data_IF_116616109872
#
_entry.id   IF_116616109872
#
_cell.length_a   1.000
_cell.length_b   1.000
_cell.length_c   1.000
_cell.angle_alpha   90.00
_cell.angle_beta   90.00
_cell.angle_gamma   90.00
#
_symmetry.space_group_name_H-M   'P 1'
#
loop_
_entity.id
_entity.type
_entity.pdbx_description
1 polymer ?
#
# COMPACT_ATOMS: atom_id res chain seq x y z
N UNK A 1 12.32 55.16 -34.97
CA UNK A 1 10.85 54.22 -34.01
C UNK A 1 10.85 53.07 -34.40
N UNK A 2 10.27 52.30 -33.74
CA UNK A 2 9.98 50.89 -33.42
C UNK A 2 11.03 49.69 -34.11
N UNK A 3 11.49 48.88 -33.21
CA UNK A 3 12.22 47.85 -32.22
C UNK A 3 10.79 46.68 -32.54
N UNK A 4 10.91 45.67 -33.31
CA UNK A 4 10.05 44.94 -33.02
C UNK A 4 10.79 43.66 -32.83
N UNK A 5 10.54 43.44 -31.48
CA UNK A 5 10.64 42.00 -30.59
C UNK A 5 9.93 41.15 -30.85
N UNK A 6 10.42 40.15 -31.32
CA UNK A 6 9.53 38.60 -31.16
C UNK A 6 9.52 37.97 -30.39
N UNK A 7 9.12 38.10 -29.57
CA UNK A 7 9.19 37.11 -28.18
C UNK A 7 8.92 35.15 -28.53
N UNK A 8 10.07 34.53 -28.37
CA UNK A 8 9.79 33.17 -28.91
C UNK A 8 9.57 32.20 -27.62
N UNK A 9 8.49 32.16 -27.82
CA UNK A 9 7.26 31.40 -26.76
C UNK A 9 8.08 29.94 -26.44
N UNK A 10 8.07 29.51 -25.32
CA UNK A 10 8.84 28.33 -25.25
C UNK A 10 7.59 27.84 -25.00
N UNK A 11 7.11 26.75 -25.91
CA UNK A 11 5.77 25.80 -25.40
C UNK A 11 6.65 24.45 -24.69
N UNK A 12 6.79 24.85 -22.99
CA UNK A 12 7.11 23.46 -22.31
C UNK A 12 5.64 22.99 -22.67
N UNK A 13 5.35 21.70 -23.45
CA UNK A 13 4.63 20.87 -23.47
C UNK A 13 5.11 19.90 -22.29
N UNK A 14 4.85 20.26 -20.64
CA UNK A 14 4.91 19.00 -19.81
C UNK A 14 3.39 17.73 -20.16
N UNK A 15 3.84 16.96 -21.42
CA UNK A 15 2.69 15.68 -21.30
C UNK A 15 3.16 14.81 -20.49
N UNK A 16 3.58 15.20 -19.39
CA UNK A 16 4.08 13.36 -17.98
C UNK A 16 2.97 12.48 -18.53
N UNK A 17 2.96 11.47 -19.27
CA UNK A 17 2.13 10.80 -19.76
C UNK A 17 2.62 9.45 -18.92
N UNK A 18 1.83 9.42 -17.39
CA UNK A 18 2.65 8.26 -16.77
C UNK A 18 1.89 6.58 -17.37
N UNK A 19 2.91 6.49 -18.12
CA UNK A 19 2.75 4.41 -18.84
C UNK A 19 2.31 4.41 -17.70
N UNK A 20 1.33 3.60 -18.07
CA UNK A 20 1.10 2.09 -16.98
C UNK A 20 1.88 1.17 -16.84
N UNK A 21 3.16 1.31 -16.16
CA UNK A 21 3.71 -0.08 -16.40
C UNK A 21 2.84 -1.12 -15.57
N UNK A 22 1.89 -1.70 -16.39
CA UNK A 22 1.66 -3.36 -15.65
C UNK A 22 2.96 -3.63 -15.53
N UNK A 23 4.03 -3.81 -14.43
CA UNK A 23 4.35 -5.06 -14.00
C UNK A 23 3.32 -5.89 -13.86
N UNK A 24 3.66 -7.25 -14.28
CA UNK A 24 3.45 -8.42 -14.58
C UNK A 24 3.80 -8.61 -12.32
N UNK A 25 2.83 -7.98 -11.66
CA UNK A 25 3.37 -8.32 -9.49
C UNK A 25 2.23 -10.03 -10.11
N UNK A 26 3.50 -10.74 -9.41
CA UNK A 26 3.45 -11.71 -9.55
C UNK A 26 1.67 -12.40 -9.69
N UNK A 27 1.43 -13.81 -10.54
CA UNK A 27 0.31 -14.22 -10.13
C UNK A 27 0.61 -15.07 -9.10
N UNK A 28 0.53 -14.67 -7.68
CA UNK A 28 0.94 -16.14 -6.74
C UNK A 28 -0.57 -17.02 -6.57
N UNK A 29 -0.17 -17.85 -6.40
CA UNK A 29 -0.44 -19.69 -7.10
C UNK A 29 -2.04 -19.56 -6.35
N UNK A 30 -3.00 -19.91 -7.30
CA UNK A 30 -4.29 -20.46 -7.10
C UNK A 30 -4.75 -21.16 -5.20
N UNK A 31 -3.52 -21.41 -4.87
CA UNK A 31 -3.47 -22.35 -3.98
C UNK A 31 -2.83 -21.55 -2.62
N UNK A 32 -2.35 -20.30 -2.54
CA UNK A 32 -1.24 -19.93 -1.44
C UNK A 32 -2.69 -19.53 -0.34
N UNK A 33 -2.17 -19.76 1.17
CA UNK A 33 -2.90 -20.07 1.70
C UNK A 33 -2.72 -18.05 2.73
N UNK A 34 -3.87 -17.67 3.09
CA UNK A 34 -4.00 -16.36 4.09
C UNK A 34 -2.30 -16.13 4.62
N UNK A 35 -2.22 -16.63 5.35
CA UNK A 35 -1.17 -16.76 6.07
C UNK A 35 0.46 -16.47 5.19
N UNK A 36 0.13 -17.66 4.02
CA UNK A 36 1.60 -17.28 2.96
C UNK A 36 1.36 -15.98 2.48
N UNK A 37 0.56 -15.76 2.16
CA UNK A 37 0.10 -14.37 1.53
C UNK A 37 0.84 -13.19 2.51
N UNK A 38 0.42 -13.14 3.93
CA UNK A 38 0.92 -12.16 4.91
C UNK A 38 2.32 -12.60 4.86
N UNK A 39 2.74 -13.14 5.14
CA UNK A 39 4.18 -13.78 5.23
C UNK A 39 5.27 -12.82 3.39
N UNK A 40 4.50 -13.17 2.63
CA UNK A 40 5.37 -12.83 1.27
C UNK A 40 4.96 -11.72 1.37
N UNK A 41 4.30 -10.71 2.26
CA UNK A 41 4.39 -9.60 2.16
C UNK A 41 5.67 -8.65 2.44
N UNK A 42 6.12 -9.03 3.64
CA UNK A 42 6.95 -8.75 4.42
C UNK A 42 7.21 -7.21 5.33
N UNK A 43 5.86 -7.02 5.22
CA UNK A 43 5.05 -5.73 5.69
C UNK A 43 4.51 -6.14 7.53
N UNK A 44 4.57 -7.21 7.82
CA UNK A 44 3.89 -7.60 9.14
C UNK A 44 4.52 -9.13 9.34
N UNK A 45 4.56 -8.76 11.06
CA UNK A 45 4.98 -9.88 11.92
C UNK A 45 4.01 -10.62 12.28
N UNK A 46 4.15 -11.91 12.32
CA UNK A 46 2.91 -12.83 12.50
C UNK A 46 3.27 -12.99 14.53
N UNK A 47 2.91 -13.06 15.42
CA UNK A 47 2.98 -13.31 16.36
C UNK A 47 2.01 -14.41 16.79
N UNK A 48 0.94 -15.19 16.12
CA UNK A 48 0.44 -15.98 16.37
C UNK A 48 -0.83 -16.42 15.60
N UNK A 49 -1.24 -18.13 15.88
CA UNK A 49 -1.99 -18.32 14.47
C UNK A 49 -2.86 -19.54 15.69
N UNK A 50 -3.96 -19.09 15.74
CA UNK A 50 -5.32 -20.02 16.26
C UNK A 50 -6.05 -20.19 14.90
N UNK A 51 -6.20 -22.29 14.83
CA UNK A 51 -7.53 -22.89 14.49
C UNK A 51 -8.22 -23.12 15.28
N UNK A 52 -10.12 -22.86 15.23
CA UNK A 52 -10.54 -24.21 16.24
C UNK A 52 -11.96 -24.55 15.42
N UNK A 53 -11.74 -26.07 15.65
CA UNK A 53 -12.64 -26.59 14.74
C UNK A 53 -13.74 -27.17 15.69
N UNK A 54 -15.18 -26.84 14.69
CA UNK A 54 -16.56 -27.18 15.93
C UNK A 54 -16.71 -29.31 16.09
N UNK A 55 -16.24 -29.95 16.74
CA UNK A 55 -16.14 -31.49 16.42
C UNK A 55 -18.00 -32.01 16.93
N UNK A 56 -18.84 -30.89 17.61
CA UNK A 56 -20.10 -31.22 17.57
C UNK A 56 -20.66 -31.16 16.48
N UNK A 57 -20.35 -30.68 15.32
CA UNK A 57 -21.51 -30.47 13.78
C UNK A 57 -20.29 -30.60 12.77
N UNK A 58 -19.95 -32.33 12.39
CA UNK A 58 -18.93 -32.81 11.36
C UNK A 58 -19.85 -32.66 9.99
N UNK A 59 -20.83 -32.32 10.22
CA UNK A 59 -21.92 -32.05 9.03
C UNK A 59 -21.42 -30.34 8.36
N UNK A 60 -21.14 -29.57 9.26
CA UNK A 60 -20.79 -28.50 9.02
C UNK A 60 -19.90 -28.08 8.70
N UNK A 61 -18.87 -29.28 8.39
CA UNK A 61 -17.21 -28.46 8.15
C UNK A 61 -16.59 -27.48 8.49
N UNK A 62 -17.08 -26.64 9.14
CA UNK A 62 -16.81 -25.01 9.83
C UNK A 62 -15.36 -25.19 10.92
N UNK A 63 -14.44 -24.79 9.64
CA UNK A 63 -13.13 -24.61 10.68
C UNK A 63 -13.23 -23.18 10.79
N UNK A 64 -12.89 -22.84 11.47
CA UNK A 64 -12.85 -21.37 11.86
C UNK A 64 -10.99 -20.99 12.18
N UNK A 65 -10.50 -19.95 11.54
CA UNK A 65 -9.14 -19.52 11.17
C UNK A 65 -8.61 -17.79 12.58
N UNK A 66 -7.76 -18.21 12.82
CA UNK A 66 -7.32 -16.76 14.00
C UNK A 66 -6.20 -16.76 13.35
N UNK A 67 -5.34 -15.47 12.55
CA UNK A 67 -4.40 -14.82 12.32
C UNK A 67 -4.15 -13.66 12.91
N UNK A 68 -3.12 -13.69 13.92
CA UNK A 68 -2.80 -11.94 14.42
C UNK A 68 -1.40 -11.69 14.00
N UNK A 69 -1.21 -10.97 13.58
CA UNK A 69 0.00 -10.08 12.98
C UNK A 69 -0.21 -8.91 13.74
N UNK A 70 1.11 -8.13 13.19
CA UNK A 70 1.49 -6.64 13.65
C UNK A 70 2.09 -6.17 12.52
N UNK A 71 2.63 -4.50 11.94
CA UNK A 71 2.80 -4.14 11.48
C UNK A 71 4.80 -4.02 12.06
N UNK A 72 5.77 -4.45 10.89
CA UNK A 72 7.02 -4.12 11.31
C UNK A 72 7.11 -2.94 11.69
N UNK A 73 8.21 -2.42 12.22
CA UNK A 73 9.05 -1.02 13.03
C UNK A 73 8.54 0.08 11.87
N UNK A 74 9.58 -0.49 10.64
CA UNK A 74 9.59 0.05 9.36
C UNK A 74 8.48 0.77 8.82
N UNK A 75 7.45 -0.23 9.01
CA UNK A 75 6.09 0.07 8.45
C UNK A 75 4.91 1.16 9.53
N UNK A 76 5.55 1.17 10.57
CA UNK A 76 4.69 1.72 11.12
C UNK A 76 3.75 2.89 11.46
N UNK A 77 4.55 3.69 10.48
CA UNK A 77 4.11 5.00 10.27
C UNK A 77 2.66 5.00 9.12
N UNK A 78 2.68 3.67 8.65
CA UNK A 78 1.48 3.17 7.94
C UNK A 78 0.05 2.81 8.33
N UNK A 79 0.28 2.45 9.68
CA UNK A 79 -0.71 2.39 10.55
C UNK A 79 -2.31 2.80 10.36
N UNK A 80 -2.05 3.99 10.33
CA UNK A 80 -3.30 4.96 9.82
C UNK A 80 -4.01 4.76 8.67
N UNK A 81 -3.25 4.24 7.55
CA UNK A 81 -3.64 4.08 6.07
C UNK A 81 -4.23 2.66 6.36
N UNK A 82 -3.32 1.72 7.12
CA UNK A 82 -4.05 0.00 7.27
C UNK A 82 -5.21 0.28 7.75
N UNK A 83 -4.99 1.27 9.12
CA UNK A 83 -6.88 1.23 9.21
C UNK A 83 -7.71 1.64 8.28
N UNK A 84 -7.79 2.70 7.60
CA UNK A 84 -8.64 2.89 6.91
C UNK A 84 -9.05 2.02 6.10
N UNK A 85 -7.77 1.32 4.88
CA UNK A 85 -8.30 0.24 4.37
C UNK A 85 -9.37 -0.89 5.29
N UNK A 86 -8.71 -1.05 6.16
CA UNK A 86 -10.00 -1.91 6.89
C UNK A 86 -11.43 -1.71 7.46
N UNK A 87 -11.39 0.03 7.44
CA UNK A 87 -12.40 0.57 7.80
C UNK A 87 -13.40 0.93 6.59
N UNK A 88 -12.69 1.02 5.36
CA UNK A 88 -13.39 1.18 4.13
C UNK A 88 -14.48 0.05 3.47
N UNK A 89 -14.03 -1.10 4.30
CA UNK A 89 -15.20 -2.39 3.79
C UNK A 89 -13.94 -3.76 3.89
N UNK A 90 -14.97 -4.62 4.32
CA UNK A 90 -14.59 -5.83 4.41
C UNK A 90 -15.73 -6.93 3.42
N UNK A 91 -14.95 -7.83 2.80
CA UNK A 91 -15.96 -9.01 2.36
C UNK A 91 -17.14 -9.86 3.42
N UNK A 92 -17.68 -10.07 3.06
CA UNK A 92 -18.61 -10.98 3.77
C UNK A 92 -17.61 -12.19 3.81
N UNK A 93 -17.85 -12.87 5.49
CA UNK A 93 -17.07 -13.84 5.64
C UNK A 93 -15.29 -13.58 6.29
N UNK A 94 -15.42 -12.26 6.07
CA UNK A 94 -13.93 -11.58 6.34
C UNK A 94 -14.04 -10.59 7.57
N UNK A 95 -13.43 -11.22 8.85
CA UNK A 95 -13.44 -9.85 9.45
C UNK A 95 -11.89 -9.13 10.59
N UNK A 96 -11.90 -8.37 9.87
CA UNK A 96 -10.29 -7.74 10.27
C UNK A 96 -10.32 -6.91 11.44
N UNK A 97 -9.57 -6.87 12.45
CA UNK A 97 -9.82 -6.08 13.48
C UNK A 97 -8.83 -5.32 13.99
N UNK A 98 -8.41 -4.35 14.21
CA UNK A 98 -7.05 -3.92 15.02
C UNK A 98 -7.36 -3.29 16.30
N UNK A 99 -6.95 -4.56 17.30
CA UNK A 99 -6.59 -4.16 18.78
C UNK A 99 -5.59 -3.15 19.03
N UNK A 100 -6.48 -2.01 19.90
CA UNK A 100 -5.44 -0.94 19.90
C UNK A 100 -4.55 -0.49 21.20
N UNK A 101 -5.00 -1.54 22.31
CA UNK A 101 -3.74 -1.72 23.20
C UNK A 101 -2.87 -2.77 23.13
N UNK A 102 -2.92 -3.81 22.03
CA UNK A 102 -1.75 -4.82 21.98
C UNK A 102 -0.94 -4.29 20.51
N UNK A 103 -1.66 -3.34 19.65
CA UNK A 103 -1.24 -2.86 18.46
C UNK A 103 -1.50 -4.23 17.79
N UNK A 104 -2.02 -4.88 17.34
CA UNK A 104 -2.39 -6.46 17.12
C UNK A 104 -3.52 -6.16 15.97
N UNK A 105 -3.29 -6.70 14.95
CA UNK A 105 -4.35 -7.33 13.84
C UNK A 105 -4.90 -8.62 13.69
N UNK A 106 -6.02 -8.50 14.08
CA UNK A 106 -6.39 -9.90 14.36
C UNK A 106 -7.56 -10.31 12.62
N UNK A 107 -7.03 -11.09 12.19
CA UNK A 107 -7.28 -11.62 10.67
C UNK A 107 -8.46 -12.92 11.13
N UNK A 108 -9.68 -12.97 11.13
CA UNK A 108 -10.77 -13.89 11.57
C UNK A 108 -11.46 -14.44 9.99
N UNK A 109 -11.52 -15.92 9.82
CA UNK A 109 -12.53 -16.11 8.22
C UNK A 109 -12.96 -17.85 8.98
N UNK A 110 -13.77 -17.86 8.17
CA UNK A 110 -14.18 -19.94 7.99
C UNK A 110 -12.84 -20.15 6.73
N UNK A 111 -12.58 -21.33 6.96
CA UNK A 111 -12.18 -22.18 5.69
C UNK A 111 -12.62 -22.06 4.20
N UNK A 112 -14.24 -22.57 4.64
CA UNK A 112 -14.41 -22.47 3.08
C UNK A 112 -14.66 -21.05 2.86
N UNK A 113 -14.20 -19.97 3.21
CA UNK A 113 -13.78 -17.95 2.85
C UNK A 113 -12.39 -17.95 2.41
N UNK A 114 -11.35 -18.90 2.26
CA UNK A 114 -10.52 -18.65 2.46
C UNK A 114 -9.91 -18.42 0.97
N UNK A 115 -10.37 -18.46 -0.10
CA UNK A 115 -10.29 -17.37 -1.57
C UNK A 115 -10.58 -16.03 -1.15
N UNK A 116 -11.82 -15.75 -0.48
CA UNK A 116 -12.49 -14.36 -0.83
C UNK A 116 -11.52 -13.77 0.34
N UNK A 117 -10.99 -14.45 1.57
CA UNK A 117 -9.71 -13.51 2.07
C UNK A 117 -8.12 -13.37 1.51
N UNK A 118 -7.80 -13.93 0.41
CA UNK A 118 -6.67 -13.79 0.16
C UNK A 118 -6.76 -12.78 -1.10
N UNK A 119 -8.35 -12.80 -1.70
CA UNK A 119 -8.41 -12.09 -2.63
C UNK A 119 -8.47 -10.35 -1.76
N UNK A 120 -9.68 -10.51 -0.70
CA UNK A 120 -9.08 -9.14 0.41
C UNK A 120 -7.81 -8.84 0.47
N UNK A 121 -6.79 -9.66 1.22
CA UNK A 121 -5.33 -9.45 1.31
C UNK A 121 -4.57 -8.85 0.39
N UNK A 122 -4.46 -9.55 -0.90
CA UNK A 122 -3.77 -8.41 -2.32
C UNK A 122 -4.40 -7.84 -2.60
N UNK A 123 -6.07 -7.30 -2.28
CA UNK A 123 -6.17 -5.71 -2.95
C UNK A 123 -5.76 -5.16 -1.80
N UNK A 124 -6.00 -5.00 -0.61
CA UNK A 124 -4.93 -4.15 0.26
C UNK A 124 -3.60 -4.20 0.10
N UNK A 125 -3.22 -4.64 0.60
CA UNK A 125 -1.17 -4.83 0.35
C UNK A 125 -1.09 -4.32 -1.41
N UNK A 126 -1.85 -4.34 -1.87
CA UNK A 126 -1.49 -3.69 -3.72
C UNK A 126 -1.86 -2.27 -3.38
N UNK A 127 -3.21 -1.76 -2.79
CA UNK A 127 -3.08 -0.57 -2.26
C UNK A 127 -1.91 -0.32 -1.20
N UNK A 128 -1.67 -0.13 -0.46
CA UNK A 128 -0.63 -0.14 0.72
C UNK A 128 0.50 0.04 -0.34
N UNK A 129 0.93 -0.87 -1.11
CA UNK A 129 2.04 -1.02 -2.06
C UNK A 129 2.29 0.47 -3.01
N UNK A 130 1.24 0.78 -4.03
CA UNK A 130 0.67 1.72 -4.40
C UNK A 130 1.07 2.81 -3.98
N UNK A 131 0.38 2.95 -2.62
CA UNK A 131 0.78 4.45 -2.01
C UNK A 131 2.30 4.41 -1.51
N UNK A 132 2.95 3.84 -0.84
CA UNK A 132 4.18 3.34 -0.52
C UNK A 132 5.17 4.12 -1.70
N UNK A 133 4.44 3.71 -3.11
CA UNK A 133 5.51 4.27 -4.18
C UNK A 133 4.89 5.14 -4.96
N UNK A 134 4.16 5.58 -4.30
CA UNK A 134 3.55 7.23 -5.01
C UNK A 134 4.12 8.44 -4.07
N UNK A 135 4.12 7.90 -2.28
CA UNK A 135 4.79 8.68 -1.23
C UNK A 135 6.41 8.54 -2.12
N UNK A 136 6.63 7.88 -2.21
CA UNK A 136 8.53 7.88 -2.56
C UNK A 136 8.70 9.01 -4.26
N UNK A 137 8.20 8.48 -4.90
CA UNK A 137 8.39 9.06 -5.99
C UNK A 137 7.90 11.09 -5.61
N UNK A 138 6.62 11.34 -5.22
CA UNK A 138 6.61 12.73 -4.48
C UNK A 138 7.97 12.88 -3.90
N UNK A 139 8.36 12.33 -2.50
CA UNK A 139 9.46 12.77 -2.11
C UNK A 139 10.33 13.29 -3.05
N UNK A 140 10.84 12.57 -4.02
CA UNK A 140 12.10 12.70 -5.20
C UNK A 140 11.44 13.90 -6.27
N UNK A 141 10.16 14.15 -6.48
CA UNK A 141 9.95 15.82 -6.99
C UNK A 141 10.17 16.47 -6.08
N UNK A 142 9.75 16.48 -4.73
CA UNK A 142 10.16 17.72 -3.66
C UNK A 142 11.52 17.53 -3.33
N UNK A 143 12.13 16.87 -3.58
CA UNK A 143 13.75 17.04 -3.59
C UNK A 143 14.44 17.83 -4.47
N UNK A 144 14.12 17.57 -5.82
CA UNK A 144 14.45 17.81 -6.74
C UNK A 144 13.82 19.77 -7.22
N UNK A 145 12.65 19.61 -6.84
CA UNK A 145 11.98 20.85 -7.27
C UNK A 145 12.62 21.94 -5.72
N UNK A 146 13.19 21.82 -4.71
CA UNK A 146 14.04 22.07 -3.59
C UNK A 146 15.45 22.36 -4.41
N UNK A 147 15.80 21.35 -4.85
CA UNK A 147 17.39 22.03 -5.04
C UNK A 147 17.73 22.65 -6.72
N UNK A 148 16.45 22.95 -7.14
CA UNK A 148 16.70 23.47 -8.48
C UNK A 148 16.14 25.08 -7.57
N UNK A 149 15.35 25.28 -7.18
CA UNK A 149 15.00 26.56 -6.44
C UNK A 149 16.60 26.94 -6.27
N UNK A 150 17.03 26.25 -5.26
CA UNK A 150 17.96 26.27 -4.74
C UNK A 150 19.23 27.32 -5.62
N UNK A 151 19.48 26.63 -6.49
CA UNK A 151 20.55 26.62 -8.07
C UNK A 151 19.57 28.27 -8.65
N UNK A 152 18.21 28.02 -9.11
CA UNK A 152 18.12 29.12 -9.39
C UNK A 152 18.15 30.55 -8.54
N UNK A 153 17.82 30.27 -6.98
CA UNK A 153 18.30 31.24 -6.09
C UNK A 153 19.95 32.01 -6.17
N UNK A 154 21.08 30.55 -6.52
CA UNK A 154 22.45 31.09 -6.67
C UNK A 154 22.80 31.43 -7.81
N UNK A 155 22.07 31.32 -9.03
CA UNK A 155 21.87 32.08 -9.87
C UNK A 155 21.35 33.37 -10.59
N UNK A 156 20.34 33.77 -9.87
CA UNK A 156 19.95 34.76 -9.34
C UNK A 156 21.13 36.11 -8.77
N UNK A 157 21.46 35.49 -7.69
CA UNK A 157 22.69 35.87 -7.12
C UNK A 157 23.80 36.44 -7.22
N UNK A 158 24.33 35.45 -8.41
CA UNK A 158 25.47 35.49 -8.81
C UNK A 158 25.17 36.52 -10.49
N UNK A 159 23.94 36.50 -10.91
CA UNK A 159 23.79 37.36 -11.99
C UNK A 159 23.41 38.83 -12.07
N UNK A 160 23.13 39.14 -10.63
CA UNK A 160 22.40 40.84 -10.24
C UNK A 160 22.97 40.94 -8.93
N UNK A 161 24.20 40.57 -8.72
CA UNK A 161 25.33 40.95 -7.72
C UNK A 161 26.50 41.55 -8.78
#
# INVERSE_FOLDING_TARGET
MSTASATSQFLIKEEFSFRRILKKEGQLTKNSTPLQVLESCGMFEIPGMAAFDFPNFPEANKSFHLINFKLTEEFAALKGLFNGFINLGQPLGVLMVFEKDRKIYSLKYYKADEEVVNVYLNRVFRFVSEEIRFKRILRKILENQKAFAKEEGLLKAELFS
#
